data_IF_544662332467
#
_entry.id   IF_544662332467
#
_cell.length_a   1.000
_cell.length_b   1.000
_cell.length_c   1.000
_cell.angle_alpha   90.00
_cell.angle_beta   90.00
_cell.angle_gamma   90.00
#
_symmetry.space_group_name_H-M   'P 1'
#
loop_
_entity.id
_entity.type
_entity.pdbx_description
1 polymer ?
#
# COMPACT_ATOMS: atom_id res chain seq x y z
N UNK A 1 -0.73 -3.11 -19.18
CA UNK A 1 -0.60 -4.29 -18.18
C UNK A 1 -0.01 -5.57 -18.31
N UNK A 2 1.09 -6.14 -17.71
CA UNK A 2 1.31 -7.56 -17.71
C UNK A 2 0.63 -8.53 -17.58
N UNK A 3 0.29 -9.17 -18.28
CA UNK A 3 -0.88 -10.28 -17.57
C UNK A 3 0.12 -11.18 -16.61
N UNK A 4 -0.51 -11.77 -15.73
CA UNK A 4 0.01 -12.82 -14.70
C UNK A 4 -0.92 -13.65 -14.77
N UNK A 5 -0.52 -15.17 -15.40
CA UNK A 5 -1.31 -15.96 -15.81
C UNK A 5 -2.28 -16.89 -14.55
N UNK A 6 -1.27 -16.45 -13.75
CA UNK A 6 -1.28 -17.47 -12.20
C UNK A 6 -2.71 -17.68 -11.92
N UNK A 7 -3.36 -17.07 -11.86
CA UNK A 7 -4.87 -17.06 -10.96
C UNK A 7 -6.13 -16.76 -11.26
N UNK A 8 -6.49 -17.10 -12.83
CA UNK A 8 -7.07 -17.02 -13.46
C UNK A 8 -8.33 -15.43 -13.52
N UNK A 9 -7.25 -14.41 -12.99
CA UNK A 9 -8.18 -13.03 -13.37
C UNK A 9 -8.06 -12.63 -14.33
N UNK A 10 -7.41 -13.07 -15.48
CA UNK A 10 -7.30 -12.24 -16.85
C UNK A 10 -8.12 -11.92 -17.60
N UNK A 11 -9.44 -11.91 -17.49
CA UNK A 11 -10.61 -11.61 -18.09
C UNK A 11 -11.82 -11.24 -17.40
N UNK A 12 -11.37 -10.74 -15.94
CA UNK A 12 -12.03 -10.00 -14.75
C UNK A 12 -12.40 -8.84 -15.40
N UNK A 13 -13.55 -7.82 -15.37
CA UNK A 13 -13.76 -6.62 -15.87
C UNK A 13 -13.14 -5.53 -14.88
N UNK A 14 -12.81 -4.61 -14.36
CA UNK A 14 -13.06 -4.21 -13.17
C UNK A 14 -13.78 -3.85 -12.10
N UNK A 15 -15.27 -3.87 -12.65
CA UNK A 15 -15.95 -3.69 -11.73
C UNK A 15 -16.62 -5.33 -10.84
N UNK A 16 -16.02 -6.57 -11.42
CA UNK A 16 -16.25 -7.64 -10.85
C UNK A 16 -14.90 -7.84 -10.02
N UNK A 17 -13.79 -7.04 -10.46
CA UNK A 17 -12.57 -7.75 -9.33
C UNK A 17 -12.72 -6.54 -8.15
N UNK A 18 -13.67 -5.42 -8.49
CA UNK A 18 -13.80 -4.32 -7.25
C UNK A 18 -14.51 -5.08 -5.93
N UNK A 19 -15.96 -5.59 -6.89
CA UNK A 19 -16.78 -6.58 -6.09
C UNK A 19 -15.79 -7.72 -5.18
N UNK A 20 -14.80 -8.12 -5.81
CA UNK A 20 -13.93 -9.13 -5.14
C UNK A 20 -13.02 -9.22 -4.64
N UNK A 21 -12.43 -7.96 -4.55
CA UNK A 21 -11.54 -7.38 -3.66
C UNK A 21 -12.13 -6.45 -2.12
N UNK A 22 -14.09 -6.28 -2.49
CA UNK A 22 -14.41 -5.80 -1.59
C UNK A 22 -15.09 -7.57 -0.69
N UNK A 23 -15.00 -8.69 -1.28
CA UNK A 23 -15.81 -9.45 -0.33
C UNK A 23 -14.61 -10.26 0.07
N UNK A 24 -13.07 -9.58 -0.32
CA UNK A 24 -11.63 -10.56 0.09
C UNK A 24 -11.63 -11.40 -0.76
N UNK A 25 -12.00 -11.89 -1.73
CA UNK A 25 -12.01 -13.00 -2.68
C UNK A 25 -11.12 -13.16 -3.70
N UNK A 26 -9.62 -12.18 -3.39
CA UNK A 26 -8.79 -12.31 -4.53
C UNK A 26 -7.60 -12.67 -4.11
N UNK A 27 -6.63 -13.33 -4.55
CA UNK A 27 -5.68 -13.79 -4.16
C UNK A 27 -4.51 -13.39 -3.12
N UNK A 28 -4.21 -13.16 -1.82
CA UNK A 28 -3.59 -12.23 -0.95
C UNK A 28 -4.52 -11.64 0.00
N UNK A 29 -5.96 -11.80 -0.39
CA UNK A 29 -6.87 -11.07 0.55
C UNK A 29 -7.15 -12.43 1.61
N UNK A 30 -8.14 -12.02 2.75
CA UNK A 30 -8.50 -9.96 2.93
C UNK A 30 -7.26 -9.31 2.72
N UNK A 31 -7.79 -8.41 2.17
CA UNK A 31 -6.50 -6.98 2.71
C UNK A 31 -6.31 -6.02 3.23
N UNK A 32 -7.41 -5.87 4.28
CA UNK A 32 -7.38 -5.59 5.39
C UNK A 32 -7.17 -6.27 6.46
N UNK A 33 -7.71 -7.00 6.66
CA UNK A 33 -7.11 -8.26 7.63
C UNK A 33 -5.27 -8.08 7.31
N UNK A 34 -5.45 -8.64 6.51
CA UNK A 34 -3.56 -8.73 6.33
C UNK A 34 -3.37 -7.50 6.75
N UNK A 35 -3.32 -6.08 6.20
CA UNK A 35 -2.72 -5.25 6.42
C UNK A 35 -2.87 -4.52 7.96
N UNK A 36 -4.16 -4.98 8.89
CA UNK A 36 -4.02 -4.86 10.17
C UNK A 36 -3.07 -6.16 11.15
N UNK A 37 -2.90 -7.24 10.59
CA UNK A 37 -2.06 -8.03 11.19
C UNK A 37 -0.53 -7.35 11.32
N UNK A 38 0.32 -6.99 10.29
CA UNK A 38 1.33 -6.63 10.07
C UNK A 38 1.50 -5.51 10.65
N UNK A 39 0.75 -4.32 10.44
CA UNK A 39 0.67 -2.99 11.25
C UNK A 39 0.47 -3.34 12.73
N UNK A 40 0.05 -4.23 13.17
CA UNK A 40 0.19 -4.79 14.73
C UNK A 40 1.19 -5.35 15.04
N UNK A 41 1.90 -6.30 14.25
CA UNK A 41 2.68 -6.71 15.03
C UNK A 41 3.95 -5.70 14.59
N UNK A 42 3.53 -4.80 13.97
CA UNK A 42 5.02 -3.62 13.96
C UNK A 42 5.20 -2.81 14.73
N UNK A 43 4.34 -3.07 15.36
CA UNK A 43 4.09 -2.12 17.03
C UNK A 43 5.08 -2.61 17.94
N UNK A 44 4.94 -4.17 17.81
CA UNK A 44 5.53 -4.75 19.13
C UNK A 44 6.65 -5.12 18.79
N UNK A 45 7.39 -5.11 17.27
CA UNK A 45 8.20 -5.78 16.95
C UNK A 45 9.02 -4.39 16.13
N UNK A 46 9.45 -3.63 16.45
CA UNK A 46 10.06 -2.26 15.34
C UNK A 46 11.39 -2.51 15.15
N UNK A 47 12.02 -3.17 15.58
CA UNK A 47 13.38 -3.87 15.37
C UNK A 47 13.54 -5.04 14.19
N UNK A 48 12.25 -5.61 13.89
CA UNK A 48 12.36 -6.27 12.57
C UNK A 48 11.53 -6.58 11.58
N UNK A 49 10.61 -5.45 11.87
CA UNK A 49 9.07 -5.10 10.88
C UNK A 49 9.44 -3.39 11.17
N UNK A 50 9.13 -2.93 9.66
CA UNK A 50 9.14 -1.41 9.31
C UNK A 50 7.96 -1.61 8.45
N UNK A 51 7.07 -0.66 9.09
CA UNK A 51 5.95 -0.49 8.36
C UNK A 51 5.89 1.01 7.62
N UNK A 52 5.94 0.65 6.00
CA UNK A 52 5.92 1.55 5.11
C UNK A 52 4.10 2.08 4.88
N UNK A 53 3.72 3.25 4.28
CA UNK A 53 2.80 3.19 3.37
C UNK A 53 3.22 3.65 2.16
N UNK A 54 2.45 3.65 1.57
CA UNK A 54 3.17 4.05 -0.30
C UNK A 54 3.28 5.42 -0.55
N UNK A 55 1.99 6.06 0.05
CA UNK A 55 2.21 7.75 0.48
C UNK A 55 3.11 8.24 1.05
N UNK A 56 3.82 7.89 2.21
CA UNK A 56 5.00 7.82 2.73
C UNK A 56 6.21 7.60 1.80
N UNK A 57 6.09 6.81 0.80
CA UNK A 57 7.07 6.67 0.07
C UNK A 57 7.72 7.65 -1.13
N UNK A 58 5.98 8.03 -1.95
CA UNK A 58 6.07 8.65 -3.01
C UNK A 58 6.19 10.43 -2.36
N UNK A 59 5.41 10.88 -0.86
CA UNK A 59 5.61 12.22 -0.39
C UNK A 59 7.25 12.86 -0.33
N UNK A 60 8.01 11.59 0.76
CA UNK A 60 9.52 11.78 0.72
C UNK A 60 10.10 10.12 0.51
N UNK A 61 10.64 10.05 -0.79
CA UNK A 61 11.28 9.00 -1.29
C UNK A 61 12.88 8.90 -0.35
N UNK A 62 13.08 10.35 -0.67
CA UNK A 62 14.69 10.28 -0.14
C UNK A 62 14.60 9.63 1.61
N UNK A 63 14.35 10.55 2.25
CA UNK A 63 14.13 9.61 3.76
C UNK A 63 13.95 8.70 3.86
N UNK A 64 12.66 7.77 2.72
CA UNK A 64 11.97 6.73 3.19
C UNK A 64 13.26 5.73 2.73
N UNK A 65 14.16 5.88 1.39
CA UNK A 65 15.42 5.26 1.46
C UNK A 65 16.40 5.29 2.25
N UNK A 66 16.40 6.27 3.02
CA UNK A 66 17.16 6.15 4.07
C UNK A 66 16.74 5.38 5.57
N UNK A 67 15.80 5.64 5.41
CA UNK A 67 14.95 4.96 6.68
C UNK A 67 15.19 3.27 6.90
N UNK A 68 14.62 3.01 5.04
CA UNK A 68 15.10 1.73 4.95
C UNK A 68 16.37 0.83 4.90
N UNK A 69 17.73 1.86 4.83
CA UNK A 69 18.86 1.77 4.93
C UNK A 69 19.64 1.21 6.31
N UNK A 70 19.03 2.22 6.85
CA UNK A 70 19.49 2.53 8.71
C UNK A 70 18.21 1.24 9.57
N UNK A 71 17.42 0.75 8.96
CA UNK A 71 16.78 -0.60 9.08
C UNK A 71 17.40 -1.79 8.79
N UNK A 72 18.13 -1.89 7.38
CA UNK A 72 19.03 -2.72 7.13
C UNK A 72 20.21 -2.72 7.92
N UNK A 73 20.32 -1.97 9.35
CA UNK A 73 21.92 -1.91 9.21
C UNK A 73 23.08 -1.23 8.49
N UNK A 74 22.19 -0.61 7.52
CA UNK A 74 23.28 -0.09 6.23
C UNK A 74 22.75 1.05 5.67
N UNK A 75 23.16 2.19 6.95
CA UNK A 75 22.95 3.41 6.60
C UNK A 75 23.23 4.21 5.38
N UNK A 76 22.99 5.06 5.04
CA UNK A 76 23.32 5.56 3.73
C UNK A 76 24.45 6.91 3.86
N UNK A 77 25.39 6.82 3.25
CA UNK A 77 26.63 7.76 4.06
C UNK A 77 26.84 8.83 2.80
N UNK A 78 26.52 8.80 1.78
CA UNK A 78 26.46 8.94 0.49
C UNK A 78 25.24 9.33 -0.18
N UNK A 79 24.73 10.85 -0.56
CA UNK A 79 23.32 11.22 -1.19
C UNK A 79 23.32 10.61 -2.81
N UNK A 80 24.02 10.24 -3.31
CA UNK A 80 24.14 10.50 -4.94
C UNK A 80 23.21 8.63 -4.95
N UNK A 81 23.65 7.72 -3.89
CA UNK A 81 23.05 6.56 -3.58
C UNK A 81 21.86 6.49 -4.01
N UNK A 82 21.37 7.81 -3.04
CA UNK A 82 19.84 7.43 -2.80
C UNK A 82 19.12 8.58 -4.10
N UNK A 83 19.68 9.39 -4.55
CA UNK A 83 19.39 9.91 -6.08
C UNK A 83 18.86 8.69 -7.09
N UNK A 84 19.80 8.04 -7.63
CA UNK A 84 19.42 6.83 -8.18
C UNK A 84 18.17 5.87 -7.96
N UNK A 85 17.55 6.01 -6.66
CA UNK A 85 16.61 4.97 -6.36
C UNK A 85 15.28 6.09 -6.42
N UNK A 86 15.34 7.15 -6.24
CA UNK A 86 14.14 8.44 -6.50
C UNK A 86 13.52 8.54 -7.56
N UNK A 87 14.63 8.16 -8.73
CA UNK A 87 13.75 8.27 -10.30
C UNK A 87 12.87 7.60 -10.70
N UNK A 88 12.50 6.45 -9.23
CA UNK A 88 11.76 5.74 -9.75
C UNK A 88 10.41 5.80 -9.48
N UNK A 89 9.70 7.32 -8.97
CA UNK A 89 8.27 7.49 -8.58
C UNK A 89 7.50 6.84 -9.11
N UNK A 90 6.07 6.66 -8.88
CA UNK A 90 4.66 5.94 -9.21
C UNK A 90 4.01 7.57 -8.81
N UNK A 91 2.51 7.48 -9.01
CA UNK A 91 1.87 8.66 -8.88
C UNK A 91 0.42 7.82 -8.15
N UNK A 92 0.24 8.80 -7.47
CA UNK A 92 -0.75 8.22 -6.56
C UNK A 92 -1.93 9.22 -6.70
N UNK A 93 -2.83 8.57 -6.47
CA UNK A 93 -4.76 9.12 -6.76
C UNK A 93 -5.18 8.70 -8.26
N UNK A 94 -4.47 8.06 -9.22
CA UNK A 94 -5.20 7.75 -10.57
C UNK A 94 -6.25 6.89 -10.57
N UNK A 95 -6.06 6.29 -9.60
CA UNK A 95 -8.17 5.21 -8.96
C UNK A 95 -9.09 6.16 -9.37
N UNK A 96 -8.97 7.69 -9.00
CA UNK A 96 -10.17 8.84 -9.02
C UNK A 96 -10.65 8.34 -10.57
N UNK A 97 -9.91 7.95 -11.33
CA UNK A 97 -10.28 8.30 -12.52
C UNK A 97 -10.87 7.01 -13.10
N UNK A 98 -10.46 5.77 -12.16
CA UNK A 98 -11.00 4.45 -12.57
C UNK A 98 -12.23 4.06 -11.90
N UNK A 99 -12.80 4.68 -10.22
CA UNK A 99 -14.01 4.46 -9.82
C UNK A 99 -14.98 5.42 -10.42
N UNK A 100 -15.95 4.63 -10.27
CA UNK A 100 -17.21 5.54 -9.62
C UNK A 100 -17.59 5.94 -8.88
N UNK A 101 -18.64 7.35 -8.02
CA UNK A 101 -18.93 8.03 -6.87
C UNK A 101 -19.38 6.69 -5.97
N UNK A 102 -20.30 5.76 -6.12
CA UNK A 102 -20.56 4.60 -5.87
C UNK A 102 -19.78 3.69 -4.76
N UNK A 103 -18.76 3.26 -5.96
CA UNK A 103 -17.51 2.41 -5.41
C UNK A 103 -16.64 3.02 -4.65
N UNK A 104 -16.63 4.54 -4.83
CA UNK A 104 -15.45 4.84 -4.05
C UNK A 104 -16.14 5.31 -2.58
N UNK A 105 -17.66 5.89 -2.94
CA UNK A 105 -18.30 5.56 -1.14
C UNK A 105 -18.47 4.37 -0.25
N UNK A 106 -18.12 3.10 -1.18
CA UNK A 106 -18.49 1.90 -0.70
C UNK A 106 -17.27 1.60 -0.11
N UNK A 107 -16.23 2.02 -1.01
CA UNK A 107 -14.58 1.63 0.00
C UNK A 107 -14.54 2.86 0.85
N UNK A 108 -14.64 3.85 0.65
CA UNK A 108 -14.89 4.39 1.90
C UNK A 108 -15.04 4.05 3.23
N UNK A 109 -16.38 3.67 3.11
CA UNK A 109 -17.20 3.04 4.03
C UNK A 109 -16.67 1.77 4.76
N UNK A 110 -16.15 0.73 4.11
CA UNK A 110 -15.34 -0.31 4.22
C UNK A 110 -14.34 -0.16 4.60
N UNK A 111 -13.32 0.67 4.32
CA UNK A 111 -11.87 1.07 4.79
C UNK A 111 -12.22 1.65 6.18
N UNK A 112 -13.21 2.91 6.83
CA UNK A 112 -13.42 3.04 7.81
C UNK A 112 -13.75 2.35 8.76
N UNK A 113 -14.64 1.49 8.59
CA UNK A 113 -15.61 0.01 9.31
C UNK A 113 -13.90 -0.77 9.66
N UNK A 114 -13.17 -1.29 8.56
CA UNK A 114 -12.06 -1.52 9.31
C UNK A 114 -10.80 -1.66 9.83
N UNK A 115 -10.29 -0.10 9.50
CA UNK A 115 -10.05 0.51 10.24
C UNK A 115 -10.01 1.49 11.37
N UNK A 116 -10.76 1.75 11.81
CA UNK A 116 -11.55 2.19 13.02
C UNK A 116 -10.92 1.31 14.31
N UNK A 117 -10.10 2.33 14.96
CA UNK A 117 -9.77 1.80 16.29
C UNK A 117 -8.22 1.21 16.18
N UNK A 118 -7.90 1.43 15.23
CA UNK A 118 -6.33 0.78 14.75
C UNK A 118 -5.28 1.61 15.12
N UNK A 119 -5.72 2.46 14.65
CA UNK A 119 -4.58 3.87 15.13
C UNK A 119 -3.65 3.55 13.46
N UNK A 120 -3.98 3.31 12.73
CA UNK A 120 -3.74 3.07 11.44
C UNK A 120 -4.35 3.98 10.84
N UNK A 121 -3.43 5.36 10.01
CA UNK A 121 -4.09 6.62 9.23
C UNK A 121 -3.15 6.25 8.26
N UNK A 122 -3.85 6.43 7.08
CA UNK A 122 -3.38 7.07 5.56
C UNK A 122 -3.61 8.43 5.09
N UNK A 123 -2.27 8.85 4.64
CA UNK A 123 -2.19 10.40 4.72
C UNK A 123 -2.44 10.53 3.10
N UNK A 124 -3.55 11.35 2.89
CA UNK A 124 -3.69 11.58 1.15
C UNK A 124 -3.38 13.16 0.81
N UNK A 125 -2.47 13.91 1.51
CA UNK A 125 -1.85 15.02 1.51
C UNK A 125 -1.48 15.48 0.06
#
# INVERSE_FOLDING_TARGET
>A
MKKFPLYGFENLSFEETFERFCEGALPFGPFFETVLEYWKESKDKQERIMFLTYEEMIADTKEVVKRVAAFLGRPVEEEKEVEKIVEMKGVVGDWMNHFTPEMMERLDHITQQKLQGSGLEFRFD
#
